data_IF_886058233616
#
_entry.id   IF_886058233616
#
_cell.length_a   1.000
_cell.length_b   1.000
_cell.length_c   1.000
_cell.angle_alpha   90.00
_cell.angle_beta   90.00
_cell.angle_gamma   90.00
#
_symmetry.space_group_name_H-M   'P 1'
#
loop_
_entity.id
_entity.type
_entity.pdbx_description
1 polymer ?
#
# COMPACT_ATOMS: atom_id res chain seq x y z
N UNK A 1 14.15 14.03 -32.27
CA UNK A 1 12.91 13.95 -32.60
C UNK A 1 12.47 13.07 -31.07
N UNK A 2 12.09 14.31 -30.39
CA UNK A 2 11.99 13.58 -28.63
C UNK A 2 10.26 12.57 -28.84
N UNK A 3 10.38 11.55 -28.80
CA UNK A 3 9.35 10.75 -28.39
C UNK A 3 8.53 11.49 -26.96
N UNK A 4 7.25 12.21 -27.13
CA UNK A 4 6.85 12.61 -26.41
C UNK A 4 6.42 10.77 -25.31
N UNK A 5 6.27 11.33 -24.12
CA UNK A 5 6.12 10.22 -23.21
C UNK A 5 4.70 9.82 -23.76
N UNK A 6 4.14 8.57 -24.25
CA UNK A 6 3.06 8.01 -24.44
C UNK A 6 2.43 8.02 -23.19
N UNK A 7 1.23 8.87 -22.55
CA UNK A 7 0.27 8.94 -21.63
C UNK A 7 0.44 7.60 -20.28
N UNK A 8 1.38 7.83 -19.49
CA UNK A 8 1.69 7.13 -18.74
C UNK A 8 0.48 6.94 -17.75
N UNK A 9 0.09 5.77 -17.64
CA UNK A 9 -1.16 5.94 -16.85
C UNK A 9 -1.28 6.40 -15.40
N UNK A 10 -2.00 7.74 -15.21
CA UNK A 10 -1.82 8.24 -14.01
C UNK A 10 -1.25 7.56 -12.85
N UNK A 11 -0.52 8.05 -11.92
CA UNK A 11 0.42 6.97 -11.05
C UNK A 11 -0.67 6.92 -9.95
N UNK A 12 -2.00 7.85 -9.58
CA UNK A 12 -3.15 7.28 -9.18
C UNK A 12 -3.92 6.08 -9.03
N UNK A 13 -4.02 6.27 -10.47
CA UNK A 13 -4.55 5.22 -10.94
C UNK A 13 -3.94 3.86 -10.99
N UNK A 14 -2.88 3.28 -10.91
CA UNK A 14 -1.73 2.48 -11.18
C UNK A 14 -1.37 2.02 -9.68
N UNK A 15 -1.15 3.04 -8.77
CA UNK A 15 -1.08 2.68 -7.44
C UNK A 15 -2.70 1.73 -6.95
N UNK A 16 -3.74 2.74 -7.13
CA UNK A 16 -4.87 1.95 -6.84
C UNK A 16 -5.33 0.92 -7.45
N UNK A 17 -5.05 0.74 -8.63
CA UNK A 17 -5.16 -0.81 -9.20
C UNK A 17 -4.06 -2.34 -8.50
N UNK A 18 -3.16 -1.78 -8.19
CA UNK A 18 -2.20 -2.56 -7.08
C UNK A 18 -2.63 -2.52 -6.08
N UNK A 19 -3.48 -1.72 -5.47
CA UNK A 19 -4.06 -1.96 -4.25
C UNK A 19 -5.44 -2.43 -3.74
N UNK A 20 -6.18 -2.33 -5.13
CA UNK A 20 -7.41 -3.44 -5.29
C UNK A 20 -6.63 -4.75 -5.36
N UNK A 21 -6.07 -4.70 -6.03
CA UNK A 21 -5.21 -6.28 -6.21
C UNK A 21 -5.03 -6.84 -5.19
N UNK A 22 -4.42 -6.03 -4.20
CA UNK A 22 -3.77 -7.04 -3.28
C UNK A 22 -5.05 -7.00 -2.44
N UNK A 23 -5.80 -6.16 -1.99
CA UNK A 23 -6.70 -6.70 -0.98
C UNK A 23 -7.85 -7.51 -1.75
N UNK A 24 -7.95 -8.02 -3.35
CA UNK A 24 -8.83 -8.74 -3.72
C UNK A 24 -8.04 -10.59 -3.84
N UNK A 25 -6.21 -10.36 -3.67
CA UNK A 25 -5.51 -11.35 -4.13
C UNK A 25 -5.35 -11.87 -2.49
N UNK A 26 -5.18 -11.07 -1.59
CA UNK A 26 -4.17 -11.56 -0.28
C UNK A 26 -4.99 -11.92 0.75
N UNK A 27 -4.68 -12.79 1.32
CA UNK A 27 -5.68 -12.83 3.29
C UNK A 27 -4.79 -12.93 3.99
N UNK A 28 -5.85 -11.74 5.47
CA UNK A 28 -4.81 -11.97 6.41
C UNK A 28 -4.02 -13.42 7.13
N UNK A 29 -2.70 -13.50 7.53
CA UNK A 29 -2.07 -14.46 7.71
C UNK A 29 -2.91 -15.14 9.22
N UNK A 30 -3.01 -16.44 9.23
CA UNK A 30 -3.12 -16.86 10.49
C UNK A 30 -2.19 -16.66 11.55
N UNK A 31 -2.89 -16.90 12.81
CA UNK A 31 -2.01 -16.47 13.53
C UNK A 31 -1.64 -17.95 14.50
N UNK A 32 -0.61 -18.79 15.05
CA UNK A 32 1.00 -17.57 14.33
C UNK A 32 1.32 -18.06 12.90
N UNK A 33 2.17 -16.96 12.39
CA UNK A 33 2.31 -17.41 10.51
C UNK A 33 3.36 -18.97 10.75
N UNK A 34 3.23 -19.13 9.73
CA UNK A 34 4.12 -20.10 9.06
C UNK A 34 6.02 -19.68 8.54
N UNK A 35 5.34 -18.18 8.13
CA UNK A 35 6.78 -17.11 7.42
C UNK A 35 6.20 -15.80 7.11
N UNK A 36 7.11 -14.97 7.62
CA UNK A 36 7.27 -13.88 7.60
C UNK A 36 7.69 -13.01 6.17
N UNK A 37 7.56 -11.90 5.81
CA UNK A 37 8.20 -11.08 4.79
C UNK A 37 7.51 -11.08 3.34
N UNK A 38 7.28 -9.77 3.09
CA UNK A 38 6.89 -9.21 1.99
C UNK A 38 7.07 -10.33 0.37
N UNK A 39 7.95 -10.91 0.46
CA UNK A 39 8.33 -11.99 -0.97
C UNK A 39 7.55 -13.66 -0.21
N UNK A 40 7.83 -14.01 0.71
CA UNK A 40 6.43 -15.04 1.26
C UNK A 40 5.30 -14.98 0.97
N UNK A 41 4.79 -13.86 1.90
CA UNK A 41 3.53 -13.40 1.47
C UNK A 41 3.06 -13.33 0.40
N UNK A 42 3.86 -12.43 -0.56
CA UNK A 42 3.55 -12.56 -2.11
C UNK A 42 2.93 -13.88 -3.00
N UNK A 43 4.32 -14.94 -2.42
CA UNK A 43 4.11 -16.23 -2.64
C UNK A 43 2.60 -16.91 -2.04
N UNK A 44 2.55 -17.21 -1.24
CA UNK A 44 1.66 -17.76 -0.11
C UNK A 44 -0.06 -17.13 -0.28
N UNK A 45 0.42 -15.38 -0.82
CA UNK A 45 -1.11 -15.06 -0.92
C UNK A 45 -1.91 -14.47 0.65
N UNK A 46 -0.78 -14.60 1.08
CA UNK A 46 -1.26 -14.35 3.22
C UNK A 46 -0.40 -13.11 3.71
N UNK A 47 -0.45 -12.12 4.19
CA UNK A 47 -0.28 -11.51 4.93
C UNK A 47 -0.52 -10.63 6.25
N UNK A 48 0.23 -9.59 6.47
CA UNK A 48 -0.36 -8.72 7.49
C UNK A 48 -0.28 -7.03 7.24
N UNK A 49 -0.50 -6.32 7.88
CA UNK A 49 -0.53 -5.07 7.33
C UNK A 49 0.80 -4.49 7.32
N UNK A 50 2.03 -5.30 7.53
CA UNK A 50 3.18 -4.83 7.39
C UNK A 50 4.21 -5.37 5.96
N UNK A 51 3.47 -6.78 5.75
CA UNK A 51 3.75 -7.34 4.59
C UNK A 51 2.76 -6.43 3.56
N UNK A 52 1.55 -6.12 3.84
CA UNK A 52 1.36 -5.47 2.10
C UNK A 52 1.53 -3.93 2.13
N UNK A 53 1.98 -3.03 3.27
CA UNK A 53 2.87 -2.15 2.85
C UNK A 53 4.02 -2.30 2.02
N UNK A 54 4.88 -3.35 2.31
CA UNK A 54 5.93 -3.79 1.67
C UNK A 54 5.52 -3.94 0.10
N UNK A 55 4.95 -5.31 0.04
CA UNK A 55 4.47 -5.61 -1.31
C UNK A 55 3.80 -4.33 -2.04
N UNK A 56 3.09 -3.31 -1.65
CA UNK A 56 2.50 -2.13 -2.39
C UNK A 56 3.89 -1.62 -2.46
N UNK A 57 4.62 -0.97 -1.66
CA UNK A 57 5.69 -0.35 -1.99
C UNK A 57 6.69 -0.88 -2.90
N UNK A 58 7.19 -2.07 -2.80
CA UNK A 58 7.81 -2.60 -3.97
C UNK A 58 6.92 -2.22 -4.99
N UNK A 59 6.03 -3.04 -5.47
CA UNK A 59 5.04 -2.75 -6.66
C UNK A 59 5.18 -1.45 -7.37
N UNK A 60 4.83 -0.21 -6.44
CA UNK A 60 5.12 0.63 -6.98
C UNK A 60 6.51 1.72 -7.56
N UNK A 61 7.51 1.33 -6.98
CA UNK A 61 8.53 1.47 -7.59
C UNK A 61 9.17 0.49 -8.62
N UNK A 62 8.36 -0.40 -8.91
CA UNK A 62 8.59 -1.24 -9.94
C UNK A 62 8.20 -0.34 -11.27
N UNK A 63 7.14 0.22 -10.76
CA UNK A 63 6.10 1.24 -11.61
C UNK A 63 7.11 2.71 -12.04
N UNK A 64 7.54 3.21 -11.15
CA UNK A 64 8.80 4.07 -10.80
C UNK A 64 7.60 5.41 -10.35
N UNK A 65 7.04 4.57 -9.45
CA UNK A 65 6.24 5.38 -8.67
C UNK A 65 6.69 5.58 -7.22
N UNK A 66 6.99 6.93 -6.39
CA UNK A 66 7.68 7.29 -5.32
C UNK A 66 6.67 6.55 -4.14
N UNK A 67 7.11 5.77 -3.39
CA UNK A 67 6.82 5.08 -2.42
C UNK A 67 7.21 4.55 -0.93
N UNK A 68 6.84 5.21 0.03
CA UNK A 68 7.17 4.37 1.52
C UNK A 68 6.28 3.55 2.57
N UNK A 69 6.66 2.43 2.86
CA UNK A 69 5.84 2.31 4.16
C UNK A 69 6.02 3.22 5.21
N UNK A 70 4.67 3.62 6.18
CA UNK A 70 4.62 4.09 7.39
C UNK A 70 4.20 3.54 8.36
N UNK A 71 4.79 3.34 9.59
CA UNK A 71 4.19 2.99 10.62
C UNK A 71 4.04 3.75 12.00
N UNK A 72 2.74 3.30 12.38
CA UNK A 72 1.76 4.22 13.49
C UNK A 72 1.33 3.27 14.03
N UNK A 73 0.51 4.04 15.34
CA UNK A 73 -1.00 3.32 15.69
C UNK A 73 -2.26 4.11 15.61
N UNK A 74 -2.86 3.13 15.36
CA UNK A 74 -4.88 3.70 15.15
C UNK A 74 -4.46 3.79 17.04
N UNK A 75 -5.49 4.90 16.88
CA UNK A 75 -6.96 5.13 18.44
C UNK A 75 -7.73 4.09 17.28
N UNK A 76 -8.54 3.27 18.50
CA UNK A 76 -9.79 3.13 18.18
C UNK A 76 -10.80 4.47 19.04
N UNK A 77 -11.60 4.77 18.40
CA UNK A 77 -13.01 5.95 18.47
C UNK A 77 -14.03 5.24 19.57
N UNK A 78 -14.45 3.83 19.99
CA UNK A 78 -14.79 2.90 20.71
C UNK A 78 -14.53 2.58 22.12
N UNK A 79 -14.60 2.86 22.81
CA UNK A 79 -14.79 2.49 24.55
C UNK A 79 -13.84 2.55 24.98
N UNK A 80 -12.56 2.05 24.78
CA UNK A 80 -11.74 1.56 25.13
C UNK A 80 -10.54 2.42 24.21
N UNK A 81 -9.42 3.15 24.50
CA UNK A 81 -8.37 3.91 23.86
C UNK A 81 -7.39 2.58 23.73
N UNK A 82 -7.70 1.42 23.08
CA UNK A 82 -6.48 1.26 22.81
C UNK A 82 -5.91 1.08 21.34
N UNK A 83 -4.71 1.24 21.69
CA UNK A 83 -3.31 1.67 20.77
C UNK A 83 -3.29 0.17 20.08
N UNK A 84 -3.51 0.24 18.95
CA UNK A 84 -2.93 -0.78 17.71
C UNK A 84 -2.02 -0.46 16.89
N UNK A 85 -1.01 -0.95 16.94
CA UNK A 85 0.24 -0.72 15.91
C UNK A 85 -0.33 -1.60 14.48
N UNK A 86 -0.14 -0.64 13.41
CA UNK A 86 -0.40 -0.48 12.18
C UNK A 86 0.54 -0.21 11.36
N UNK A 87 0.75 -0.58 10.06
CA UNK A 87 1.71 -0.05 9.14
C UNK A 87 0.73 -0.43 7.71
N UNK A 88 1.10 1.32 6.75
CA UNK A 88 0.30 1.14 5.82
C UNK A 88 1.39 1.77 4.70
N UNK A 89 1.29 2.25 3.68
CA UNK A 89 2.05 2.29 2.46
C UNK A 89 1.70 4.51 2.18
N UNK A 90 2.51 5.20 1.86
CA UNK A 90 2.07 5.97 1.57
C UNK A 90 2.93 6.34 -0.03
N UNK A 91 2.21 6.86 -0.87
CA UNK A 91 2.99 6.77 -2.40
C UNK A 91 2.40 8.92 -2.88
N UNK A 92 3.38 9.23 -3.72
CA UNK A 92 3.72 9.78 -4.27
C UNK A 92 2.77 10.60 -6.18
N UNK A 93 1.34 11.07 -5.68
CA UNK A 93 1.15 11.65 -7.12
C UNK A 93 0.72 12.72 -7.63
N UNK A 94 1.17 13.26 -8.47
CA UNK A 94 0.89 14.12 -9.39
C UNK A 94 -0.88 14.74 -8.90
N UNK A 95 -1.46 16.07 -8.07
CA UNK A 95 -2.59 16.16 -8.07
C UNK A 95 -3.24 17.09 -9.13
N UNK A 96 -4.40 17.10 -9.42
CA UNK A 96 -4.83 17.60 -10.74
C UNK A 96 -4.77 19.30 -10.63
N UNK A 97 -3.62 19.55 -9.87
CA UNK A 97 -2.70 21.38 -10.25
C UNK A 97 -1.17 20.70 -10.52
N UNK A 98 -1.11 19.76 -10.41
CA UNK A 98 0.59 19.62 -11.04
C UNK A 98 1.44 19.47 -9.98
N UNK A 99 0.98 19.23 -8.52
CA UNK A 99 1.73 19.38 -7.54
C UNK A 99 2.20 17.78 -7.22
N UNK A 100 3.07 17.58 -6.60
CA UNK A 100 2.92 16.04 -5.81
C UNK A 100 1.96 16.20 -4.51
N UNK A 101 1.65 14.88 -3.91
CA UNK A 101 0.51 14.71 -3.40
C UNK A 101 0.93 14.03 -2.38
N UNK A 102 1.29 13.16 -1.32
CA UNK A 102 1.56 12.48 -0.28
C UNK A 102 -0.07 11.59 -0.13
N UNK A 103 -0.02 10.61 -0.66
CA UNK A 103 -1.40 9.24 -0.58
C UNK A 103 -1.34 8.55 0.61
N UNK A 104 -1.92 8.53 1.38
CA UNK A 104 -2.34 7.26 2.30
C UNK A 104 -2.70 6.22 1.58
N UNK A 105 -2.50 5.26 1.89
CA UNK A 105 -3.14 3.75 1.55
C UNK A 105 -4.32 3.14 2.52
N UNK A 106 -5.15 3.67 2.71
CA UNK A 106 -5.89 3.14 3.95
C UNK A 106 -6.87 2.41 3.57
N UNK A 107 -6.96 1.12 4.37
CA UNK A 107 -8.46 -0.01 4.10
C UNK A 107 -9.25 1.41 5.33
N UNK A 108 -9.87 1.94 3.97
CA UNK A 108 -11.42 2.63 5.11
C UNK A 108 -11.94 1.39 5.51
N UNK A 109 -11.56 1.21 7.37
CA UNK A 109 -12.44 0.47 8.11
C UNK A 109 -13.72 1.02 8.18
N UNK A 110 -14.70 0.57 7.80
CA UNK A 110 -15.96 0.34 7.47
C UNK A 110 -16.14 0.34 9.01
#
# INVERSE_FOLDING_TARGET
MSKKPGRAENPYKQAKKLYQWIMENMQEKPSPPHERGAESSLISKEGDCGDYSFIFTAACRVLGIPARPVFGEFLSKRGNKQRRAHAWANFISQNMGGFPSIQPLRRELN
#
